data_IF_743277553919
#
_entry.id   IF_743277553919
#
_cell.length_a   1.000
_cell.length_b   1.000
_cell.length_c   1.000
_cell.angle_alpha   90.00
_cell.angle_beta   90.00
_cell.angle_gamma   90.00
#
_symmetry.space_group_name_H-M   'P 1'
#
loop_
_entity.id
_entity.type
_entity.pdbx_description
1 polymer ?
#
# COMPACT_ATOMS: atom_id res chain seq x y z
N UNK A 1 4.07 3.65 3.77
CA UNK A 1 5.34 3.05 2.40
C UNK A 1 4.68 2.02 2.47
N UNK A 2 4.57 1.34 1.50
CA UNK A 2 3.74 0.12 0.63
C UNK A 2 4.90 -0.24 -0.35
N UNK A 3 5.66 -1.69 -0.36
CA UNK A 3 6.90 -2.46 -0.90
C UNK A 3 6.09 -3.57 -1.41
N UNK A 4 5.23 -4.14 -2.08
CA UNK A 4 5.21 -5.29 -2.24
C UNK A 4 6.19 -6.08 -2.90
N UNK A 5 6.10 -7.55 -2.53
CA UNK A 5 7.54 -8.03 -3.23
C UNK A 5 7.30 -9.59 -3.14
N UNK A 6 6.97 -10.30 -4.58
CA UNK A 6 7.88 -9.69 -6.19
C UNK A 6 7.01 -8.48 -7.00
N UNK A 7 7.58 -7.12 -7.36
CA UNK A 7 8.87 -6.96 -7.74
C UNK A 7 9.66 -6.04 -6.10
N UNK A 8 9.40 -5.77 -5.50
CA UNK A 8 9.67 -5.43 -4.53
C UNK A 8 10.39 -3.79 -4.91
N UNK A 9 9.28 -2.73 -5.75
CA UNK A 9 9.58 -1.50 -6.15
C UNK A 9 8.26 -0.98 -5.07
N UNK A 10 8.54 0.25 -4.69
CA UNK A 10 7.81 0.96 -3.39
C UNK A 10 6.23 1.53 -4.51
N UNK A 11 4.82 0.78 -4.00
CA UNK A 11 3.54 1.30 -4.53
C UNK A 11 2.82 2.21 -3.79
N UNK A 12 3.03 2.33 -2.82
CA UNK A 12 2.74 3.80 -1.86
C UNK A 12 4.45 4.43 -0.99
N UNK A 13 4.28 5.97 -1.30
CA UNK A 13 4.56 6.43 -0.33
C UNK A 13 4.33 7.66 0.48
N UNK A 14 4.79 7.80 1.60
CA UNK A 14 4.00 8.93 2.78
C UNK A 14 3.78 10.07 2.13
N UNK A 15 2.54 10.48 2.05
CA UNK A 15 2.05 11.88 1.70
C UNK A 15 1.74 11.78 0.15
N UNK A 16 1.73 10.48 -0.84
CA UNK A 16 0.72 10.48 -2.03
C UNK A 16 -0.43 10.17 -2.06
N UNK A 17 -1.07 10.63 -2.81
CA UNK A 17 -2.63 10.54 -3.39
C UNK A 17 -2.47 9.15 -3.44
N UNK A 18 -3.31 8.24 -2.38
CA UNK A 18 -3.72 7.04 -2.73
C UNK A 18 -4.97 6.82 -3.61
N UNK A 19 -4.95 6.37 -4.54
CA UNK A 19 -5.85 5.99 -5.87
C UNK A 19 -6.66 4.36 -5.32
N UNK A 20 -7.84 4.15 -5.65
CA UNK A 20 -8.26 3.02 -5.52
C UNK A 20 -7.74 2.03 -6.21
N UNK A 21 -7.05 2.20 -7.68
CA UNK A 21 -6.59 1.31 -8.24
C UNK A 21 -5.13 0.67 -7.38
N UNK A 22 -4.32 1.59 -6.98
CA UNK A 22 -3.26 1.01 -5.97
C UNK A 22 -3.95 0.93 -4.75
N UNK A 23 -4.46 1.11 -3.92
CA UNK A 23 -5.39 -0.09 -2.89
C UNK A 23 -6.03 -1.81 -3.74
N UNK A 24 -6.09 -1.59 -4.99
CA UNK A 24 -6.28 -3.06 -5.35
C UNK A 24 -5.26 -3.50 -5.77
N UNK A 25 -4.49 -2.98 -6.36
CA UNK A 25 -3.05 -3.74 -6.63
C UNK A 25 -2.48 -4.20 -5.32
N UNK A 26 -2.40 -3.51 -4.35
CA UNK A 26 -1.57 -3.94 -3.04
C UNK A 26 -2.63 -5.03 -2.16
N UNK A 27 -3.74 -4.66 -2.50
CA UNK A 27 -4.63 -5.58 -1.54
C UNK A 27 -4.34 -7.36 -2.44
N UNK A 28 -4.41 -7.10 -3.81
CA UNK A 28 -4.73 -8.52 -4.62
C UNK A 28 -3.48 -9.01 -4.96
N UNK A 29 -2.05 -8.44 -4.46
CA UNK A 29 -0.76 -8.45 -4.32
C UNK A 29 -0.47 -9.54 -3.06
N UNK A 30 -1.32 -9.09 -2.22
CA UNK A 30 -1.46 -9.68 -0.38
C UNK A 30 -1.99 -11.18 -0.68
N UNK A 31 -3.12 -10.74 -1.09
CA UNK A 31 -4.32 -12.07 -1.11
C UNK A 31 -3.52 -13.32 -2.09
N UNK A 32 -2.05 -13.18 -3.32
CA UNK A 32 -1.98 -13.84 -3.92
C UNK A 32 -0.23 -13.95 -3.37
N UNK A 33 -0.04 -13.60 -1.83
CA UNK A 33 0.91 -14.14 -1.42
C UNK A 33 2.38 -13.29 -1.47
N UNK A 34 2.52 -12.35 -2.05
CA UNK A 34 3.05 -10.96 -2.05
C UNK A 34 3.67 -10.93 -0.75
N UNK A 35 5.14 -10.65 -0.24
CA UNK A 35 5.44 -9.99 0.75
C UNK A 35 5.23 -8.62 0.70
N UNK A 36 4.93 -8.09 2.18
CA UNK A 36 4.66 -6.42 2.70
C UNK A 36 5.19 -6.35 3.48
N UNK A 37 6.76 -5.75 3.87
CA UNK A 37 7.43 -5.59 4.94
C UNK A 37 7.15 -4.44 5.30
N UNK A 38 6.60 -3.65 4.82
CA UNK A 38 6.61 -2.09 5.65
C UNK A 38 5.13 -1.44 6.29
N UNK A 39 4.26 -2.15 5.70
CA UNK A 39 3.09 -1.60 6.18
C UNK A 39 2.98 -1.96 7.63
N UNK A 40 2.33 -1.14 8.61
CA UNK A 40 2.12 -0.93 10.22
C UNK A 40 1.04 -1.72 9.95
N UNK A 41 -0.06 -2.03 9.61
CA UNK A 41 -1.00 -3.31 9.03
C UNK A 41 -0.95 -4.00 7.80
N UNK A 42 -0.14 -5.00 8.27
CA UNK A 42 0.26 -5.91 7.95
C UNK A 42 -1.04 -6.63 6.46
N UNK A 43 -2.22 -6.86 7.17
CA UNK A 43 -3.44 -7.02 6.74
C UNK A 43 -4.15 -6.50 6.14
N UNK A 44 -3.33 -4.80 5.63
CA UNK A 44 -4.11 -3.80 4.60
C UNK A 44 -5.41 -3.60 5.12
N UNK A 45 -6.00 -3.71 6.43
CA UNK A 45 -7.55 -3.84 6.91
C UNK A 45 -7.62 -1.93 6.41
N UNK A 46 -6.65 -1.14 7.07
CA UNK A 46 -6.90 0.08 7.29
C UNK A 46 -5.53 1.23 6.53
N UNK A 47 -5.47 2.01 6.29
CA UNK A 47 -4.78 3.04 5.40
C UNK A 47 -4.41 4.30 6.32
N UNK A 48 -3.67 4.66 6.99
CA UNK A 48 -3.42 5.83 7.56
C UNK A 48 -3.14 7.24 6.56
N UNK A 49 -4.08 7.95 6.34
CA UNK A 49 -3.99 9.12 5.55
C UNK A 49 -3.67 10.26 5.98
N UNK A 50 -3.57 12.00 5.52
CA UNK A 50 -3.75 13.34 5.90
C UNK A 50 -4.58 13.93 4.89
N UNK A 51 -5.34 14.53 5.54
CA UNK A 51 -6.02 15.84 4.48
C UNK A 51 -5.20 16.27 3.24
N UNK A 52 -5.23 16.49 2.65
CA UNK A 52 -5.08 17.77 1.61
C UNK A 52 -5.10 19.45 2.27
N UNK A 53 -3.85 19.76 2.13
CA UNK A 53 -4.43 21.47 2.85
C UNK A 53 -4.95 22.12 1.36
N UNK A 54 -5.76 22.55 1.72
CA UNK A 54 -6.29 24.00 0.65
C UNK A 54 -5.57 24.37 -0.45
#
# INVERSE_FOLDING_TARGET
MVTPYPPGAPAVLPGEVITQEVVDYVRSGLNAGMQLPDPADSELKSFRVVTRKP
#
